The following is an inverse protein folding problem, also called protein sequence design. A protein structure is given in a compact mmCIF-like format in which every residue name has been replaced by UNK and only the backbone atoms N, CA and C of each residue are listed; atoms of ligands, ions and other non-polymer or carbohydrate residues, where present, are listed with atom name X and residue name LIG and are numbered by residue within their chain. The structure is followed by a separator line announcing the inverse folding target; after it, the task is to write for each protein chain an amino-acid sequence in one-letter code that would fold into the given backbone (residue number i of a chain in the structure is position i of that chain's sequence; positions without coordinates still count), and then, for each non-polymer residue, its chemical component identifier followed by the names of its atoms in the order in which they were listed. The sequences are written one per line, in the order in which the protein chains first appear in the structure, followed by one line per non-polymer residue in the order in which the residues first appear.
data_IF_966176589275
#
_entry.id   IF_966176589275
#
_cell.length_a   1.000
_cell.length_b   1.000
_cell.length_c   1.000
_cell.angle_alpha   90.00
_cell.angle_beta   90.00
_cell.angle_gamma   90.00
#
_symmetry.space_group_name_H-M   'P 1'
#
loop_
_entity.id
_entity.type
_entity.pdbx_description
1 polymer ?
#
# COMPACT_ATOMS: atom_id res chain seq x y z
N UNK A 1 -22.63 -13.81 31.11
CA UNK A 1 -21.36 -15.27 30.34
C UNK A 1 -21.20 -15.12 29.21
N UNK A 2 -20.26 -15.16 28.55
CA UNK A 2 -19.66 -14.82 26.98
C UNK A 2 -20.06 -15.77 26.22
N UNK A 3 -20.34 -15.85 25.26
CA UNK A 3 -20.87 -16.89 24.59
C UNK A 3 -19.32 -17.44 23.51
N UNK A 4 -20.02 -19.19 23.89
CA UNK A 4 -18.49 -19.77 23.64
C UNK A 4 -19.23 -19.95 22.22
N UNK A 5 -18.33 -19.41 21.29
CA UNK A 5 -18.25 -20.57 19.75
C UNK A 5 -20.14 -19.80 19.16
N UNK A 6 -19.56 -18.54 18.45
CA UNK A 6 -20.87 -18.20 17.52
C UNK A 6 -20.05 -17.24 16.51
N UNK A 7 -21.21 -17.71 15.47
CA UNK A 7 -20.96 -16.97 14.27
C UNK A 7 -21.87 -15.36 14.63
N UNK A 8 -21.02 -14.20 14.18
CA UNK A 8 -21.43 -12.90 14.13
C UNK A 8 -22.07 -12.60 12.38
N UNK A 9 -22.88 -12.28 12.47
CA UNK A 9 -24.05 -12.05 10.95
C UNK A 9 -24.20 -10.32 11.64
N UNK A 10 -23.58 -9.43 10.54
CA UNK A 10 -24.37 -7.94 10.39
C UNK A 10 -25.35 -8.00 9.21
N UNK A 11 -26.60 -7.38 9.82
CA UNK A 11 -27.09 -7.25 9.01
C UNK A 11 -27.68 -5.56 8.61
N UNK A 12 -27.68 -5.01 7.72
CA UNK A 12 -27.77 -3.33 7.54
C UNK A 12 -29.55 -3.32 7.81
N UNK A 13 -29.93 -2.83 8.32
CA UNK A 13 -31.32 -2.23 8.75
C UNK A 13 -31.81 -1.12 7.63
N UNK A 14 -32.99 -1.51 6.61
CA UNK A 14 -33.48 -0.77 5.73
C UNK A 14 -34.61 0.44 6.39
N UNK A 15 -34.85 1.22 5.66
CA UNK A 15 -35.95 1.72 5.96
C UNK A 15 -37.84 1.70 5.99
N UNK A 16 -37.89 0.54 5.41
CA UNK A 16 -38.92 -0.41 5.31
C UNK A 16 -38.41 -0.99 6.16
N UNK A 17 -37.58 -1.52 7.05
CA UNK A 17 -37.22 -2.71 8.30
C UNK A 17 -37.10 -3.75 7.74
N UNK A 18 -36.62 -3.98 6.34
CA UNK A 18 -36.18 -5.38 5.70
C UNK A 18 -34.66 -5.21 6.28
N UNK A 19 -34.28 -6.27 6.62
CA UNK A 19 -32.69 -6.90 7.01
C UNK A 19 -31.83 -7.32 5.33
N UNK A 20 -31.02 -6.84 4.83
CA UNK A 20 -30.02 -6.99 4.17
C UNK A 20 -28.45 -7.74 4.72
N UNK A 21 -28.19 -8.93 4.45
CA UNK A 21 -27.08 -9.61 5.15
C UNK A 21 -25.96 -8.40 4.62
N UNK A 22 -25.41 -8.52 4.82
CA UNK A 22 -23.71 -7.30 4.86
C UNK A 22 -22.76 -8.47 5.20
N UNK A 23 -22.55 -9.16 5.92
CA UNK A 23 -21.32 -9.84 5.54
C UNK A 23 -21.25 -10.57 7.49
N UNK A 24 -20.35 -11.40 8.04
CA UNK A 24 -20.28 -12.00 8.93
C UNK A 24 -18.54 -13.13 8.87
N UNK A 25 -18.50 -13.51 10.02
CA UNK A 25 -17.30 -13.96 10.51
C UNK A 25 -17.72 -14.70 12.08
N UNK A 26 -17.13 -16.21 11.93
CA UNK A 26 -16.85 -16.55 13.01
C UNK A 26 -15.98 -16.13 14.11
N UNK A 27 -16.20 -16.29 15.22
CA UNK A 27 -15.65 -15.44 16.25
C UNK A 27 -15.48 -16.72 17.50
N UNK A 28 -14.05 -17.12 18.01
CA UNK A 28 -13.87 -18.01 19.04
C UNK A 28 -14.36 -17.47 20.00
N UNK A 29 -14.28 -15.68 20.52
CA UNK A 29 -14.43 -15.57 21.79
C UNK A 29 -14.88 -13.72 21.66
N UNK A 30 -16.04 -13.54 22.18
CA UNK A 30 -16.17 -11.89 22.27
C UNK A 30 -16.58 -11.67 23.60
N UNK A 31 -15.85 -10.92 24.35
CA UNK A 31 -16.09 -10.02 25.77
C UNK A 31 -17.14 -9.42 25.43
N UNK A 32 -18.35 -9.31 26.46
CA UNK A 32 -19.60 -8.74 26.34
C UNK A 32 -18.66 -7.47 27.00
N UNK A 33 -18.96 -6.24 26.09
CA UNK A 33 -18.78 -4.61 26.61
C UNK A 33 -18.26 -4.52 25.69
N UNK A 34 -17.27 -5.16 24.62
CA UNK A 34 -15.90 -4.80 23.86
C UNK A 34 -16.57 -4.46 22.60
N UNK A 35 -16.29 -3.48 21.82
CA UNK A 35 -16.09 -3.15 20.26
C UNK A 35 -15.48 -4.27 19.47
N UNK A 36 -16.80 -5.19 18.97
CA UNK A 36 -16.03 -5.66 17.50
C UNK A 36 -15.92 -5.58 16.11
N UNK A 37 -15.00 -5.07 15.71
CA UNK A 37 -15.24 -4.77 14.02
C UNK A 37 -15.13 -6.36 13.36
N UNK A 38 -15.89 -6.14 12.26
CA UNK A 38 -16.25 -7.97 11.70
C UNK A 38 -15.97 -7.39 10.15
N UNK A 39 -15.11 -8.15 9.38
CA UNK A 39 -14.89 -7.66 7.82
C UNK A 39 -15.98 -7.92 6.79
N UNK A 40 -17.01 -7.00 6.35
CA UNK A 40 -18.16 -7.73 5.82
C UNK A 40 -17.51 -8.15 4.35
N UNK A 41 -16.35 -8.40 4.04
CA UNK A 41 -15.97 -8.15 2.39
C UNK A 41 -16.07 -6.79 1.65
N UNK A 42 -15.90 -6.73 0.55
CA UNK A 42 -15.91 -5.64 -0.45
C UNK A 42 -17.56 -4.75 -0.31
N UNK A 43 -17.63 -4.04 -0.35
CA UNK A 43 -18.77 -2.80 -0.60
C UNK A 43 -19.16 -3.02 -1.90
N UNK A 44 -20.10 -3.50 -2.58
CA UNK A 44 -20.11 -3.79 -3.91
C UNK A 44 -20.82 -2.21 -4.74
N UNK A 45 -21.64 -1.43 -3.37
CA UNK A 45 -22.02 0.00 -4.09
C UNK A 45 -20.79 1.25 -3.54
N UNK A 46 -19.59 0.70 -3.38
CA UNK A 46 -18.54 1.67 -3.14
C UNK A 46 -17.09 1.21 -4.51
N UNK A 47 -17.30 1.95 -5.55
CA UNK A 47 -16.39 1.47 -6.34
C UNK A 47 -14.95 2.28 -6.35
N UNK A 48 -13.48 1.73 -6.48
CA UNK A 48 -12.17 1.86 -6.15
C UNK A 48 -12.08 1.89 -7.75
N UNK A 49 -11.22 2.81 -8.72
CA UNK A 49 -10.42 2.33 -10.18
C UNK A 49 -9.17 3.35 -9.61
N UNK A 50 -8.07 2.21 -9.43
CA UNK A 50 -6.38 3.02 -9.40
C UNK A 50 -5.82 2.99 -10.93
N UNK A 51 -5.48 4.42 -11.35
CA UNK A 51 -4.61 4.95 -12.43
C UNK A 51 -3.38 5.15 -11.81
N UNK A 52 -2.13 4.41 -12.80
CA UNK A 52 -0.94 4.80 -13.22
C UNK A 52 -0.82 6.11 -13.85
N UNK A 53 -0.56 7.04 -13.42
CA UNK A 53 -0.15 8.61 -14.07
C UNK A 53 1.20 9.22 -14.34
N UNK A 54 2.12 8.52 -13.81
CA UNK A 54 3.65 8.55 -13.82
C UNK A 54 4.66 7.37 -13.31
N UNK A 55 5.44 7.27 -13.95
CA UNK A 55 6.54 6.56 -13.47
C UNK A 55 7.95 6.55 -13.49
N UNK A 56 8.68 6.81 -12.95
CA UNK A 56 10.07 7.53 -12.90
C UNK A 56 11.23 6.57 -12.38
N UNK A 57 12.37 6.50 -12.86
CA UNK A 57 13.28 5.70 -12.52
C UNK A 57 14.46 6.88 -11.95
N UNK A 58 15.19 7.04 -10.68
CA UNK A 58 16.00 7.97 -10.67
C UNK A 58 17.12 7.51 -9.60
N UNK A 59 18.36 7.99 -9.66
CA UNK A 59 19.39 8.12 -8.67
C UNK A 59 20.19 6.14 -9.28
N UNK A 60 20.04 5.88 -10.43
CA UNK A 60 21.05 4.77 -11.10
C UNK A 60 22.58 4.75 -10.62
N UNK A 61 22.66 3.64 -9.79
CA UNK A 61 23.90 3.52 -9.77
C UNK A 61 23.94 2.15 -10.45
N UNK A 62 24.85 1.58 -11.50
CA UNK A 62 24.77 0.48 -12.40
C UNK A 62 26.35 -0.22 -12.05
N UNK A 63 26.24 -1.58 -12.26
CA UNK A 63 27.63 -2.27 -12.27
C UNK A 63 28.19 -2.59 -13.49
N UNK A 64 29.23 -2.40 -13.98
CA UNK A 64 29.47 -2.70 -15.13
C UNK A 64 30.50 -4.08 -15.10
N UNK A 65 30.66 -5.07 -15.67
CA UNK A 65 31.13 -6.52 -15.93
C UNK A 65 31.41 -6.82 -17.20
N UNK A 66 32.36 -7.77 -17.22
CA UNK A 66 32.40 -8.60 -17.98
C UNK A 66 32.25 -10.18 -17.76
N UNK A 67 31.55 -10.66 -18.59
CA UNK A 67 31.05 -11.92 -18.92
C UNK A 67 31.10 -12.93 -20.06
N UNK A 68 32.00 -13.86 -20.20
CA UNK A 68 32.34 -14.39 -21.08
C UNK A 68 31.04 -15.72 -21.65
N UNK A 69 30.23 -15.13 -22.66
CA UNK A 69 29.18 -15.93 -23.23
C UNK A 69 29.95 -16.37 -24.53
N UNK A 70 29.94 -17.97 -24.61
CA UNK A 70 30.54 -18.56 -25.82
C UNK A 70 31.86 -18.34 -25.58
N UNK A 71 32.61 -17.67 -26.52
CA UNK A 71 34.35 -17.26 -26.96
C UNK A 71 33.80 -16.18 -27.10
N UNK A 72 32.81 -15.26 -26.73
CA UNK A 72 33.55 -14.09 -26.46
C UNK A 72 33.31 -13.01 -24.63
N UNK A 73 34.14 -11.99 -24.46
CA UNK A 73 33.57 -11.05 -23.38
C UNK A 73 32.38 -10.53 -23.49
N UNK A 74 31.57 -10.32 -23.21
CA UNK A 74 30.50 -9.41 -23.36
C UNK A 74 30.04 -7.76 -21.99
N UNK A 75 30.66 -7.20 -22.20
CA UNK A 75 30.06 -5.99 -20.57
C UNK A 75 28.51 -6.19 -20.80
N UNK A 76 28.51 -6.47 -19.55
CA UNK A 76 27.09 -6.41 -18.78
C UNK A 76 26.86 -5.54 -17.83
N UNK A 77 25.92 -4.75 -18.14
CA UNK A 77 24.86 -3.90 -17.04
C UNK A 77 23.88 -3.99 -16.03
N UNK A 78 24.31 -4.33 -14.77
CA UNK A 78 23.18 -4.70 -14.07
C UNK A 78 23.21 -3.30 -12.99
N UNK A 79 21.40 -2.96 -12.79
CA UNK A 79 21.04 -2.40 -11.31
C UNK A 79 21.26 -2.79 -10.51
N UNK A 80 22.11 -1.96 -9.31
CA UNK A 80 22.68 -2.14 -8.36
C UNK A 80 21.85 -1.36 -7.46
N UNK A 81 21.37 0.26 -7.67
CA UNK A 81 20.92 0.77 -6.19
C UNK A 81 20.05 2.01 -7.79
N UNK A 82 18.76 2.04 -7.33
CA UNK A 82 18.09 3.04 -7.74
C UNK A 82 16.69 3.41 -6.79
N UNK A 83 16.19 4.64 -7.20
CA UNK A 83 14.88 4.95 -6.74
C UNK A 83 13.62 4.81 -8.23
N UNK A 84 12.57 4.06 -7.86
CA UNK A 84 11.91 3.94 -8.73
C UNK A 84 10.23 4.78 -7.93
N UNK A 85 9.48 5.64 -8.49
CA UNK A 85 8.60 6.33 -8.17
C UNK A 85 7.69 6.29 -8.93
N UNK A 86 6.61 5.94 -8.59
CA UNK A 86 5.33 5.60 -8.93
C UNK A 86 4.08 6.73 -8.56
N UNK A 87 3.74 7.72 -9.52
CA UNK A 87 2.33 8.43 -9.40
C UNK A 87 0.94 7.64 -9.52
N UNK A 88 0.21 7.49 -8.61
CA UNK A 88 -1.43 7.01 -8.87
C UNK A 88 -2.47 8.24 -8.51
N UNK A 89 -3.63 8.01 -9.04
CA UNK A 89 -4.57 8.85 -8.95
C UNK A 89 -5.71 7.47 -8.93
N UNK A 90 -6.39 8.37 -7.55
CA UNK A 90 -7.75 7.14 -7.37
C UNK A 90 -9.23 7.37 -7.96
N UNK A 91 -9.70 7.74 -8.46
CA UNK A 91 -10.87 7.67 -8.56
C UNK A 91 -12.14 6.49 -7.75
N UNK A 92 -12.38 7.50 -6.28
CA UNK A 92 -13.67 6.88 -5.48
C UNK A 92 -14.95 6.80 -5.71
N UNK A 93 -15.71 6.25 -5.99
CA UNK A 93 -16.97 6.81 -5.93
C UNK A 93 -18.57 5.82 -5.24
N UNK A 94 -19.15 6.47 -4.15
CA UNK A 94 -19.74 6.12 -3.63
C UNK A 94 -21.40 6.12 -4.41
N UNK A 95 -22.10 4.81 -4.20
CA UNK A 95 -22.97 4.43 -4.28
C UNK A 95 -24.16 4.60 -3.71
N UNK A 96 -23.64 4.91 -2.33
CA UNK A 96 -24.64 4.59 -1.24
C UNK A 96 -25.50 5.31 -1.31
N UNK A 97 -26.73 5.54 -0.89
CA UNK A 97 -27.78 6.24 -0.67
C UNK A 97 -27.66 7.30 0.67
N UNK A 98 -26.40 6.83 1.67
CA UNK A 98 -25.99 7.57 2.57
C UNK A 98 -24.78 8.25 2.70
N UNK A 99 -24.09 9.37 3.65
CA UNK A 99 -22.99 9.66 3.50
C UNK A 99 -22.26 8.07 4.38
N UNK A 100 -20.83 7.66 3.71
CA UNK A 100 -20.05 7.27 4.40
C UNK A 100 -18.72 7.31 4.79
N UNK A 101 -18.19 6.81 5.44
CA UNK A 101 -16.65 6.97 5.87
C UNK A 101 -15.54 6.00 5.42
N UNK A 102 -15.63 5.77 3.97
CA UNK A 102 -14.75 4.74 3.68
C UNK A 102 -13.19 4.46 4.14
N UNK A 103 -12.52 3.50 4.45
CA UNK A 103 -11.43 3.47 4.88
C UNK A 103 -10.72 2.82 3.55
N UNK A 104 -9.99 2.97 3.29
CA UNK A 104 -8.63 2.29 1.74
C UNK A 104 -7.52 1.96 2.51
N UNK A 105 -7.16 0.50 2.33
CA UNK A 105 -6.15 0.14 3.08
C UNK A 105 -5.00 -0.15 1.47
N UNK A 106 -3.76 0.19 1.98
CA UNK A 106 -2.83 -0.44 0.73
C UNK A 106 -1.48 -0.81 1.58
N UNK A 107 -1.05 -2.06 0.69
CA UNK A 107 0.25 -2.50 1.25
C UNK A 107 1.41 -2.47 0.00
N UNK A 108 2.38 -2.25 0.70
CA UNK A 108 3.65 -1.72 -0.50
C UNK A 108 4.86 -3.08 0.13
N UNK A 109 5.26 -2.80 -1.30
CA UNK A 109 6.58 -3.91 -1.39
C UNK A 109 8.07 -3.20 -0.62
N UNK A 110 8.07 -2.63 0.37
CA UNK A 110 8.94 -2.38 1.12
C UNK A 110 8.32 -1.96 2.69
N UNK A 111 9.18 -1.72 3.54
CA UNK A 111 9.37 -0.82 4.88
C UNK A 111 8.85 0.80 4.25
N UNK A 112 7.30 0.70 4.80
CA UNK A 112 6.73 2.18 4.88
C UNK A 112 7.01 3.44 5.81
N UNK A 113 8.14 4.52 4.87
CA UNK A 113 8.23 6.08 5.25
C UNK A 113 6.79 6.77 4.51
N UNK A 114 6.07 7.15 5.65
CA UNK A 114 4.90 7.62 5.87
C UNK A 114 4.74 8.98 5.63
N UNK A 115 4.76 10.08 4.58
CA UNK A 115 4.12 11.32 4.59
C UNK A 115 2.53 11.21 4.37
N UNK A 116 2.17 11.85 5.73
CA UNK A 116 0.59 11.95 6.20
C UNK A 116 0.51 13.47 6.72
N UNK A 117 1.49 14.55 6.85
CA UNK A 117 1.17 15.79 7.59
C UNK A 117 1.81 16.66 6.44
N UNK A 118 2.03 17.79 7.23
CA UNK A 118 2.07 19.10 6.91
C UNK A 118 3.68 19.20 6.64
N UNK A 119 4.68 18.43 7.29
CA UNK A 119 5.86 18.51 7.13
C UNK A 119 6.15 16.59 6.82
N UNK A 120 6.96 16.63 6.03
CA UNK A 120 7.41 15.13 5.90
C UNK A 120 8.18 14.32 7.04
N UNK A 121 8.03 13.31 7.29
CA UNK A 121 8.89 12.54 8.54
C UNK A 121 10.00 12.72 8.75
N UNK A 122 11.19 12.43 9.79
CA UNK A 122 12.46 12.67 9.54
C UNK A 122 13.11 12.03 8.72
N UNK A 123 12.98 10.93 8.51
CA UNK A 123 13.57 9.90 7.61
C UNK A 123 13.21 9.93 6.15
N UNK A 124 12.20 10.72 5.83
CA UNK A 124 11.86 10.87 4.42
C UNK A 124 13.18 11.22 3.22
N UNK A 125 14.08 11.42 3.72
CA UNK A 125 15.28 11.50 2.48
C UNK A 125 16.68 10.81 2.98
N UNK A 126 16.16 9.32 3.89
CA UNK A 126 17.02 8.35 4.06
C UNK A 126 17.06 7.75 2.85
N UNK A 127 18.41 7.21 2.67
CA UNK A 127 18.83 6.46 2.23
C UNK A 127 18.45 4.94 2.06
N UNK A 128 17.96 4.44 3.21
CA UNK A 128 17.36 3.40 3.87
C UNK A 128 16.27 2.73 2.71
N UNK A 129 16.66 1.54 2.29
CA UNK A 129 15.72 0.99 1.12
C UNK A 129 13.97 0.80 2.07
N UNK A 130 13.23 1.10 1.20
CA UNK A 130 12.16 1.22 1.59
C UNK A 130 11.06 1.31 0.99
N UNK A 131 9.64 1.88 1.09
CA UNK A 131 8.63 2.52 0.40
C UNK A 131 8.30 3.96 1.01
N UNK A 132 8.66 4.23 0.41
CA UNK A 132 8.17 6.15 0.50
C UNK A 132 7.30 6.63 0.22
N UNK A 133 6.55 6.76 1.03
CA UNK A 133 4.82 6.60 0.47
C UNK A 133 4.29 8.13 0.76
N UNK A 134 3.66 8.66 -0.16
CA UNK A 134 3.08 10.31 0.05
C UNK A 134 2.00 10.53 -0.18
N UNK A 135 1.49 10.53 0.97
CA UNK A 135 0.11 10.78 1.33
C UNK A 135 -0.72 11.94 1.77
N UNK A 136 0.27 13.42 1.81
CA UNK A 136 -0.14 14.33 2.74
C UNK A 136 -1.08 15.18 1.57
N UNK A 137 -1.38 15.06 0.59
CA UNK A 137 -2.55 15.81 0.08
C UNK A 137 -3.81 14.85 0.31
N UNK A 138 -3.78 13.50 0.90
CA UNK A 138 -5.10 12.95 1.05
C UNK A 138 -6.01 14.15 2.31
N UNK A 139 -7.10 14.40 1.81
CA UNK A 139 -7.49 15.33 2.97
C UNK A 139 -8.39 14.73 4.28
N UNK A 140 -8.40 13.36 4.12
CA UNK A 140 -8.83 12.67 5.72
C UNK A 140 -7.50 11.85 6.25
N UNK A 141 -8.09 11.20 7.25
CA UNK A 141 -7.23 10.50 8.55
C UNK A 141 -6.55 9.99 7.41
N UNK A 142 -4.71 9.50 7.59
CA UNK A 142 -4.12 8.86 7.07
C UNK A 142 -2.87 8.20 8.13
N UNK A 143 -2.76 6.62 8.29
CA UNK A 143 -2.47 6.11 9.48
C UNK A 143 -1.43 4.97 8.87
N UNK A 144 -0.46 4.83 9.29
CA UNK A 144 0.41 3.30 9.48
C UNK A 144 0.12 2.40 9.93
N UNK A 145 -0.47 1.53 9.71
CA UNK A 145 -1.37 0.33 10.14
C UNK A 145 -0.02 -0.64 10.70
N UNK A 146 1.03 -0.78 10.27
CA UNK A 146 2.23 -1.65 10.26
C UNK A 146 3.34 -1.37 9.66
N UNK A 147 4.14 -2.31 9.54
CA UNK A 147 5.66 -2.13 8.34
C UNK A 147 5.37 -1.42 7.03
N UNK A 148 4.70 -2.52 6.24
CA UNK A 148 4.38 -2.25 4.86
C UNK A 148 2.72 -1.57 4.73
N UNK A 149 1.95 -1.88 5.71
CA UNK A 149 0.86 -1.63 5.25
C UNK A 149 0.15 0.23 5.91
N UNK A 150 -1.04 0.64 5.59
CA UNK A 150 -0.98 2.30 5.48
C UNK A 150 -2.74 2.02 4.81
N UNK A 151 -3.11 2.90 5.58
CA UNK A 151 -4.92 3.44 5.47
C UNK A 151 -4.93 5.05 5.58
N UNK A 152 -6.18 4.74 4.66
CA UNK A 152 -6.45 6.59 4.97
C UNK A 152 -7.99 6.44 4.86
N UNK A 153 -9.14 7.94 5.15
CA UNK A 153 -10.28 7.33 5.63
C UNK A 153 -10.93 8.63 4.54
N UNK A 154 -11.49 8.49 4.49
CA UNK A 154 -12.98 9.24 2.71
C UNK A 154 -13.55 9.71 3.55
N UNK A 155 -14.52 10.73 3.77
CA UNK A 155 -15.94 10.96 3.93
C UNK A 155 -16.37 11.07 2.67
N UNK A 156 -16.91 10.45 1.98
CA UNK A 156 -18.05 10.65 0.69
C UNK A 156 -19.56 10.73 1.08
N UNK A 157 -20.46 11.41 0.75
CA UNK A 157 -21.73 12.02 0.64
C UNK A 157 -22.16 11.14 -0.48
N UNK A 158 -23.30 11.11 -0.56
CA UNK A 158 -24.17 10.29 -1.33
C UNK A 158 -23.98 10.46 -3.05
N UNK A 159 -23.62 9.43 -3.82
CA UNK A 159 -23.28 9.34 -5.05
C UNK A 159 -21.79 10.18 -4.92
N UNK A 160 -21.33 10.61 -3.64
CA UNK A 160 -20.24 11.46 -4.21
C UNK A 160 -18.87 10.59 -5.10
N UNK A 161 -18.14 11.24 -5.90
CA UNK A 161 -16.90 10.69 -6.59
C UNK A 161 -16.02 12.15 -6.25
N UNK A 162 -15.16 11.17 -5.31
CA UNK A 162 -13.48 11.92 -5.01
C UNK A 162 -12.09 11.25 -5.80
N UNK A 163 -11.42 12.34 -6.03
CA UNK A 163 -10.06 11.67 -6.45
C UNK A 163 -8.99 11.87 -5.57
N UNK A 164 -8.52 10.71 -5.33
CA UNK A 164 -7.22 10.92 -4.29
C UNK A 164 -5.77 10.53 -5.41
N UNK A 165 -4.70 11.74 -5.15
CA UNK A 165 -3.42 11.78 -5.78
C UNK A 165 -2.36 11.33 -4.68
N UNK A 166 -1.29 10.05 -5.15
CA UNK A 166 -0.70 9.70 -4.06
C UNK A 166 1.10 9.22 -4.64
N UNK A 167 1.64 9.28 -4.17
CA UNK A 167 2.77 8.97 -4.93
C UNK A 167 3.63 7.32 -3.77
N UNK A 168 4.55 6.91 -4.54
CA UNK A 168 5.32 5.91 -3.82
C UNK A 168 6.85 5.88 -4.42
N UNK A 169 7.62 6.40 -3.33
CA UNK A 169 8.83 5.88 -3.92
C UNK A 169 9.94 4.67 -3.65
N UNK A 170 9.89 3.80 -4.35
CA UNK A 170 10.82 2.34 -3.69
C UNK A 170 12.16 2.76 -4.06
N UNK A 171 13.20 3.12 -2.79
CA UNK A 171 14.49 2.94 -2.56
C UNK A 171 14.97 1.51 -2.66
N UNK A 172 15.40 0.75 -3.92
CA UNK A 172 16.29 0.10 -3.93
C UNK A 172 17.42 0.02 -3.75
N UNK A 173 17.92 -0.38 -2.40
CA UNK A 173 19.22 -0.30 -2.17
C UNK A 173 20.01 -2.13 -2.40
N UNK A 174 20.85 -1.95 -2.68
CA UNK A 174 21.71 -3.82 -2.98
C UNK A 174 22.92 -3.18 -2.44
N UNK A 175 23.05 -2.83 -1.29
CA UNK A 175 24.33 -2.34 -0.73
C UNK A 175 25.34 -3.59 0.38
N UNK A 176 25.85 -4.50 0.20
CA UNK A 176 26.56 -5.65 0.21
C UNK A 176 27.39 -6.66 -0.06
N UNK A 177 28.47 -7.59 0.91
CA UNK A 177 29.23 -8.21 0.02
C UNK A 177 29.11 -8.92 -0.96
N UNK A 178 27.67 -9.31 -1.21
CA UNK A 178 27.21 -9.45 -2.46
C UNK A 178 27.79 -8.78 -4.10
N UNK A 179 28.42 -7.47 -3.99
CA UNK A 179 28.34 -6.77 -5.18
C UNK A 179 30.69 -6.65 -4.95
N UNK A 180 31.20 -7.21 -3.70
CA UNK A 180 32.08 -7.22 -3.57
C UNK A 180 32.85 -8.84 -3.69
N UNK A 181 32.18 -9.82 -4.11
CA UNK A 181 32.88 -11.19 -4.92
C UNK A 181 34.17 -10.99 -5.60
N UNK A 182 35.27 -10.88 -5.04
CA UNK A 182 36.81 -10.68 -5.92
C UNK A 182 36.55 -11.41 -7.29
N UNK A 183 36.57 -10.46 -8.55
CA UNK A 183 37.28 -10.83 -9.20
C UNK A 183 38.38 -11.25 -9.53
N UNK A 184 38.64 -12.86 -9.67
CA UNK A 184 39.82 -13.12 -10.17
C UNK A 184 40.19 -12.67 -11.67
N UNK A 185 41.50 -12.39 -11.82
CA UNK A 185 42.31 -11.97 -13.49
C UNK A 185 42.49 -13.71 -13.71
N UNK A 186 42.21 -13.49 -15.29
CA UNK A 186 42.43 -14.48 -15.65
C UNK A 186 43.10 -13.76 -16.82
N UNK A 187 44.29 -14.82 -17.06
CA UNK A 187 45.34 -14.42 -18.19
C UNK A 187 44.38 -15.16 -19.60
N UNK A 188 45.62 -14.56 -20.40
CA UNK A 188 44.59 -15.12 -21.84
C UNK A 188 44.92 -16.24 -22.49
#
# INVERSE_FOLDING_TARGET
SPLPDGAVRLFSEYANRDLAYVGGTDVKYVPIGDRVEVSAGPDSDVTITRRLKDQKTSGIVARQYKRRLDDEFVWLHDLVDYEETFVYEEEIVSGKPVAIQAEIERRFDGNVVLWSGKNPPADWNSNEAGAYVDLHEVPGRVERVDQNHVKYFLDLAPGEKKFVKYSVTYKRRKVGPELNTEKKREPL
#
